data_IF_267251453546
#
_entry.id   IF_267251453546
#
_cell.length_a   1.000
_cell.length_b   1.000
_cell.length_c   1.000
_cell.angle_alpha   90.00
_cell.angle_beta   90.00
_cell.angle_gamma   90.00
#
_symmetry.space_group_name_H-M   'P 1'
#
loop_
_entity.id
_entity.type
_entity.pdbx_description
1 polymer ?
#
# COMPACT_ATOMS: atom_id res chain seq x y z
N UNK A 1 1.48 14.46 -2.38
CA UNK A 1 0.19 14.47 -0.99
C UNK A 1 0.44 14.58 0.05
N UNK A 2 0.86 15.54 0.85
CA UNK A 2 1.64 15.53 2.13
C UNK A 2 2.64 16.51 2.14
N UNK A 3 3.36 17.38 0.57
CA UNK A 3 4.46 17.79 0.99
C UNK A 3 4.56 18.69 2.20
N UNK A 4 5.90 18.82 2.57
CA UNK A 4 6.34 19.31 3.53
C UNK A 4 6.57 20.83 3.40
N UNK A 5 6.71 21.48 2.17
CA UNK A 5 7.26 22.60 1.63
C UNK A 5 6.10 22.95 0.61
N UNK A 6 5.98 24.41 0.05
CA UNK A 6 5.18 24.73 -0.80
C UNK A 6 6.53 25.98 -2.00
N UNK A 7 6.06 25.52 -3.24
CA UNK A 7 7.18 26.78 -3.64
C UNK A 7 6.40 28.56 -4.30
N UNK A 8 7.02 29.02 -4.56
CA UNK A 8 5.90 30.16 -4.29
C UNK A 8 6.46 30.93 -5.82
N UNK A 9 4.94 30.88 -6.50
CA UNK A 9 4.99 31.22 -7.92
C UNK A 9 5.12 32.69 -8.45
N UNK A 10 5.09 33.04 -7.21
CA UNK A 10 5.36 34.72 -7.86
C UNK A 10 6.25 35.56 -7.31
N UNK A 11 6.85 36.25 -7.37
CA UNK A 11 7.74 37.38 -6.85
C UNK A 11 6.93 39.09 -6.59
N UNK A 12 6.10 39.01 -7.04
CA UNK A 12 5.22 40.16 -7.34
C UNK A 12 3.90 40.20 -5.75
N UNK A 13 4.22 39.68 -4.37
CA UNK A 13 4.20 39.51 -3.33
C UNK A 13 4.09 40.52 -2.39
N UNK A 14 2.75 41.30 -1.94
CA UNK A 14 2.72 42.28 -0.25
C UNK A 14 3.35 41.71 0.50
N UNK A 15 4.35 42.63 1.63
CA UNK A 15 4.88 42.21 2.73
C UNK A 15 3.76 41.28 3.49
N UNK A 16 2.48 41.96 3.90
CA UNK A 16 1.51 40.93 4.36
C UNK A 16 1.19 39.63 3.80
N UNK A 17 1.35 39.04 2.42
CA UNK A 17 1.09 37.81 2.06
C UNK A 17 2.16 37.58 1.80
N UNK A 18 3.55 37.53 2.06
CA UNK A 18 4.92 36.77 2.54
C UNK A 18 4.95 36.33 3.76
N UNK A 19 4.23 37.59 4.82
CA UNK A 19 4.09 36.89 6.38
C UNK A 19 3.20 36.07 6.76
N UNK A 20 2.05 36.18 6.04
CA UNK A 20 1.21 34.74 5.85
C UNK A 20 1.86 33.49 5.26
N UNK A 21 2.00 33.43 4.30
CA UNK A 21 2.78 32.54 3.47
C UNK A 21 3.61 31.62 4.13
N UNK A 22 4.30 32.67 5.06
CA UNK A 22 5.81 31.73 5.73
C UNK A 22 5.13 31.40 7.23
N UNK A 23 4.07 32.00 7.73
CA UNK A 23 2.74 31.00 8.93
C UNK A 23 2.66 29.74 8.32
N UNK A 24 1.79 30.21 7.66
CA UNK A 24 1.60 28.71 6.67
C UNK A 24 2.76 27.44 6.51
N UNK A 25 3.94 27.91 6.37
CA UNK A 25 4.69 26.92 6.03
C UNK A 25 5.53 26.81 7.82
N UNK A 26 5.52 27.55 8.70
CA UNK A 26 6.02 26.89 9.27
C UNK A 26 4.47 26.46 10.43
N UNK A 27 3.43 26.15 9.88
CA UNK A 27 2.47 25.21 10.73
C UNK A 27 2.22 24.39 9.78
N UNK A 28 2.68 24.23 8.52
CA UNK A 28 2.92 23.16 7.54
C UNK A 28 4.39 22.16 8.42
N UNK A 29 5.71 22.64 8.89
CA UNK A 29 6.88 22.26 9.21
C UNK A 29 6.20 21.82 10.85
N UNK A 30 5.74 22.74 11.45
CA UNK A 30 5.23 22.41 12.67
C UNK A 30 4.30 20.71 12.94
N UNK A 31 3.63 20.81 11.85
CA UNK A 31 3.17 19.16 11.54
C UNK A 31 3.59 18.22 11.35
N UNK A 32 4.70 18.51 10.81
CA UNK A 32 5.55 17.61 9.55
C UNK A 32 4.77 16.94 8.68
N UNK A 33 4.50 18.05 8.13
CA UNK A 33 3.22 17.93 6.64
C UNK A 33 2.13 18.79 6.48
N UNK A 34 1.39 18.78 5.85
CA UNK A 34 0.11 18.70 5.96
C UNK A 34 -0.87 18.08 6.46
N UNK A 35 -0.58 17.07 7.34
CA UNK A 35 -1.14 16.01 8.11
C UNK A 35 -2.19 15.57 7.14
N UNK A 36 -2.24 15.60 5.76
CA UNK A 36 -3.25 14.60 4.91
C UNK A 36 -2.93 13.18 4.86
N UNK A 37 -1.74 12.71 4.80
CA UNK A 37 -0.96 11.72 4.63
C UNK A 37 -1.34 11.03 6.05
N UNK A 38 -1.21 11.66 6.65
CA UNK A 38 -1.18 11.01 8.48
C UNK A 38 -2.39 10.57 8.69
N UNK A 39 -3.51 11.45 7.94
CA UNK A 39 -5.15 11.29 8.49
C UNK A 39 -5.48 10.11 7.60
N UNK A 40 -5.25 9.84 6.32
CA UNK A 40 -5.40 8.95 5.68
C UNK A 40 -4.61 7.45 5.85
N UNK A 41 -3.36 7.43 6.42
CA UNK A 41 -3.26 6.33 7.04
C UNK A 41 -3.65 5.84 8.26
N UNK A 42 -3.37 6.83 9.12
CA UNK A 42 -4.43 6.25 10.46
C UNK A 42 -6.15 6.20 9.75
N UNK A 43 -6.30 6.35 8.76
CA UNK A 43 -8.02 5.89 8.39
C UNK A 43 -7.81 4.50 7.92
N UNK A 44 -7.15 4.16 7.00
CA UNK A 44 -6.52 2.95 6.62
C UNK A 44 -6.31 1.94 7.79
N UNK A 45 -5.26 1.84 8.22
CA UNK A 45 -4.32 1.28 8.84
C UNK A 45 -4.96 1.13 10.25
N UNK A 46 -5.47 2.27 10.80
CA UNK A 46 -5.95 2.66 12.67
C UNK A 46 -7.27 2.23 12.74
N UNK A 47 -8.18 3.41 11.57
CA UNK A 47 -9.64 2.67 11.98
C UNK A 47 -10.30 1.63 11.16
N UNK A 48 -9.89 1.44 9.91
CA UNK A 48 -10.34 0.16 9.52
C UNK A 48 -9.52 -1.06 9.58
N UNK A 49 -8.25 -1.36 9.83
CA UNK A 49 -8.05 -2.32 10.16
C UNK A 49 -7.11 -3.24 8.94
N UNK A 50 -6.65 -2.24 8.00
CA UNK A 50 -6.37 -2.93 6.73
C UNK A 50 -4.94 -2.75 6.85
N UNK A 51 -4.90 -4.12 5.96
CA UNK A 51 -3.40 -4.44 5.69
C UNK A 51 -3.07 -4.30 4.26
N UNK A 52 -1.70 -4.04 3.90
CA UNK A 52 -1.42 -4.19 2.37
C UNK A 52 -0.53 -5.44 2.05
N UNK A 53 -1.78 -6.18 1.23
CA UNK A 53 -0.17 -7.44 0.53
C UNK A 53 -0.32 -7.13 -0.96
N UNK A 54 0.69 -8.30 -1.05
CA UNK A 54 1.57 -7.61 -2.53
C UNK A 54 1.92 -9.09 -2.91
N UNK A 55 0.42 -9.45 -4.13
CA UNK A 55 0.65 -10.67 -4.83
C UNK A 55 1.37 -10.48 -6.24
N UNK A 56 2.09 -11.78 -5.81
CA UNK A 56 3.52 -11.64 -6.94
C UNK A 56 3.27 -12.77 -7.74
N UNK A 57 3.81 -13.00 -9.04
CA UNK A 57 4.13 -14.30 -9.54
C UNK A 57 5.45 -15.12 -9.26
N UNK A 58 6.32 -14.55 -9.60
CA UNK A 58 7.57 -14.81 -9.49
C UNK A 58 8.01 -14.41 -7.53
N UNK A 59 7.53 -15.68 -6.84
CA UNK A 59 8.33 -15.41 -5.39
C UNK A 59 9.78 -15.01 -5.19
N UNK A 60 10.29 -15.10 -5.81
CA UNK A 60 11.98 -15.07 -5.92
C UNK A 60 12.65 -13.42 -6.24
N UNK A 61 11.90 -12.77 -7.62
CA UNK A 61 12.47 -11.73 -7.61
C UNK A 61 10.98 -10.72 -7.62
N UNK A 62 9.90 -11.43 -6.94
CA UNK A 62 8.76 -9.95 -6.71
C UNK A 62 8.07 -9.54 -7.72
N UNK A 63 8.51 -10.05 -9.10
CA UNK A 63 7.75 -9.56 -10.35
C UNK A 63 6.64 -10.24 -10.78
N UNK A 64 5.54 -9.75 -11.83
CA UNK A 64 5.25 -10.27 -12.67
C UNK A 64 5.48 -10.87 -14.20
N UNK A 65 4.21 -11.51 -14.89
CA UNK A 65 4.79 -11.92 -16.25
C UNK A 65 5.50 -10.55 -17.48
N UNK A 66 5.50 -9.76 -16.84
CA UNK A 66 5.95 -8.58 -17.55
C UNK A 66 7.05 -7.63 -17.27
N UNK A 67 8.08 -8.75 -16.16
CA UNK A 67 9.15 -8.16 -15.26
C UNK A 67 8.75 -6.78 -14.22
N UNK A 68 7.69 -6.78 -13.63
CA UNK A 68 7.34 -5.42 -13.00
C UNK A 68 7.49 -5.66 -11.87
N UNK A 69 8.32 -5.18 -10.75
CA UNK A 69 8.18 -5.23 -9.40
C UNK A 69 7.34 -4.75 -8.68
N UNK A 70 6.71 -5.92 -7.89
CA UNK A 70 5.67 -5.28 -7.05
C UNK A 70 4.22 -5.17 -7.26
N UNK A 71 3.77 -5.60 -9.11
CA UNK A 71 3.33 -5.49 -9.32
C UNK A 71 1.66 -4.88 -9.13
N UNK A 72 1.49 -4.65 -8.09
CA UNK A 72 -0.24 -5.06 -7.05
C UNK A 72 0.13 -4.22 -5.68
N UNK A 73 -0.72 -3.74 -5.24
CA UNK A 73 -0.62 -3.41 -3.92
C UNK A 73 -2.00 -3.32 -3.58
N UNK A 74 -2.47 -4.17 -2.81
CA UNK A 74 -4.19 -4.28 -2.19
C UNK A 74 -4.31 -4.36 -0.75
N UNK A 75 -5.09 -3.35 -0.47
CA UNK A 75 -5.82 -3.39 0.90
C UNK A 75 -6.97 -4.47 1.29
N UNK A 76 -6.61 -5.14 2.29
CA UNK A 76 -7.04 -6.22 2.77
C UNK A 76 -7.50 -5.88 4.56
N UNK A 77 -8.51 -6.74 4.97
CA UNK A 77 -8.63 -6.32 6.61
C UNK A 77 -8.01 -7.49 7.07
N UNK A 78 -7.39 -7.11 8.28
CA UNK A 78 -6.54 -7.89 9.02
C UNK A 78 -7.00 -9.53 9.31
N UNK A 79 -6.56 -10.32 9.32
CA UNK A 79 -6.64 -11.78 9.33
C UNK A 79 -7.03 -12.35 8.55
N UNK A 80 -7.52 -11.61 6.77
CA UNK A 80 -7.41 -12.20 5.92
C UNK A 80 -6.27 -13.16 5.11
N UNK A 81 -6.96 -14.19 4.61
CA UNK A 81 -5.94 -15.24 4.43
C UNK A 81 -5.84 -15.37 2.96
N UNK A 82 -4.43 -16.28 2.04
CA UNK A 82 -4.33 -16.04 0.84
C UNK A 82 -4.94 -16.67 -0.02
N UNK A 83 -6.55 -17.43 0.30
CA UNK A 83 -7.37 -17.50 -0.30
C UNK A 83 -7.83 -16.68 -0.51
N UNK A 84 -8.58 -15.62 0.19
CA UNK A 84 -9.35 -13.86 0.29
C UNK A 84 -8.22 -13.31 -1.02
N UNK A 85 -7.24 -13.08 -0.46
CA UNK A 85 -6.55 -12.70 -1.67
C UNK A 85 -6.57 -13.35 -3.50
N UNK A 86 -6.62 -14.37 -3.21
CA UNK A 86 -7.19 -14.73 -4.58
C UNK A 86 -8.35 -14.25 -5.24
N UNK A 87 -9.01 -14.13 -4.19
CA UNK A 87 -10.08 -13.56 -4.85
C UNK A 87 -9.91 -11.56 -4.80
N UNK A 88 -9.34 -11.45 -4.32
CA UNK A 88 -9.08 -10.09 -4.58
C UNK A 88 -8.71 -9.73 -5.99
N UNK A 89 -8.10 -10.57 -6.15
CA UNK A 89 -7.07 -10.36 -7.29
C UNK A 89 -7.96 -10.97 -8.46
N UNK A 90 -8.46 -11.84 -9.00
CA UNK A 90 -9.45 -12.47 -9.81
C UNK A 90 -10.21 -13.70 -8.81
N UNK A 91 -11.75 -13.99 -9.34
CA UNK A 91 -13.18 -14.90 -8.85
C UNK A 91 -12.40 -16.17 -9.11
N UNK A 92 -11.82 -15.82 -10.66
CA UNK A 92 -11.18 -17.41 -11.10
C UNK A 92 -9.82 -17.94 -10.50
N UNK A 93 -9.25 -16.97 -9.98
CA UNK A 93 -8.01 -17.35 -9.54
C UNK A 93 -8.51 -17.96 -8.05
N UNK A 94 -9.33 -17.51 -7.32
CA UNK A 94 -9.93 -18.05 -5.87
C UNK A 94 -10.57 -19.28 -6.29
N UNK A 95 -11.36 -18.97 -7.32
CA UNK A 95 -12.38 -20.47 -7.08
C UNK A 95 -11.56 -21.55 -7.46
N UNK A 96 -10.01 -21.64 -8.07
CA UNK A 96 -9.19 -22.30 -8.47
C UNK A 96 -8.13 -22.86 -7.83
N UNK A 97 -8.05 -22.24 -6.18
CA UNK A 97 -7.01 -21.99 -5.76
C UNK A 97 -6.57 -23.15 -4.53
N UNK A 98 -5.26 -22.95 -5.31
CA UNK A 98 -4.83 -24.61 -4.41
C UNK A 98 -3.70 -24.13 -3.05
N UNK A 99 -3.25 -23.31 -3.52
CA UNK A 99 -2.02 -22.62 -2.37
C UNK A 99 -1.44 -21.67 -2.94
N UNK A 100 -0.74 -21.08 -1.46
CA UNK A 100 0.34 -19.86 -1.70
C UNK A 100 1.57 -20.12 -0.99
N UNK A 101 2.51 -18.99 -1.44
CA UNK A 101 3.86 -19.10 -1.22
C UNK A 101 3.88 -17.78 -0.67
N UNK A 102 4.91 -17.72 0.30
CA UNK A 102 5.84 -16.54 1.08
C UNK A 102 6.72 -16.22 0.39
N UNK A 103 6.82 -14.85 -0.42
CA UNK A 103 7.84 -14.46 -1.59
C UNK A 103 9.32 -14.08 -0.92
N UNK A 104 8.93 -13.96 0.93
CA UNK A 104 10.10 -13.25 1.58
C UNK A 104 10.58 -15.07 2.22
N UNK A 105 9.83 -15.86 3.11
CA UNK A 105 10.37 -16.72 3.02
C UNK A 105 10.98 -18.10 2.34
N UNK A 106 9.78 -18.02 1.46
CA UNK A 106 9.95 -18.50 0.09
C UNK A 106 9.23 -20.52 0.39
N UNK A 107 8.41 -20.43 1.77
CA UNK A 107 7.63 -21.57 2.28
C UNK A 107 6.07 -21.46 1.92
N UNK A 108 5.52 -22.40 1.53
CA UNK A 108 4.18 -22.52 1.27
C UNK A 108 3.54 -22.02 2.89
N UNK A 109 2.43 -21.16 2.32
CA UNK A 109 1.64 -20.99 3.18
C UNK A 109 0.67 -21.94 3.65
N UNK A 110 0.18 -22.02 4.88
CA UNK A 110 -1.28 -23.44 5.22
C UNK A 110 -2.62 -22.04 5.09
N UNK A 111 -3.23 -23.06 4.66
CA UNK A 111 -4.67 -22.39 4.11
C UNK A 111 -5.62 -21.67 4.81
N UNK A 112 -4.94 -22.12 6.65
CA UNK A 112 -5.71 -20.46 7.11
C UNK A 112 -4.80 -19.91 8.05
N UNK A 113 -3.74 -19.48 7.54
CA UNK A 113 -2.81 -18.44 7.77
C UNK A 113 -3.04 -17.09 7.36
N UNK A 114 -3.28 -16.19 8.46
CA UNK A 114 -3.44 -14.77 8.35
C UNK A 114 -2.26 -14.80 7.77
N UNK A 115 -2.71 -13.39 6.81
CA UNK A 115 -1.69 -12.63 6.07
C UNK A 115 -1.11 -11.17 7.23
N UNK A 116 -0.06 -10.56 6.98
CA UNK A 116 0.53 -9.97 7.54
C UNK A 116 0.70 -8.46 6.74
N UNK A 117 0.36 -6.95 7.23
CA UNK A 117 1.12 -5.90 6.35
C UNK A 117 2.52 -6.20 5.72
N UNK A 118 2.66 -5.35 4.54
CA UNK A 118 4.10 -5.84 4.09
C UNK A 118 4.18 -7.07 3.42
N UNK A 119 2.99 -8.45 3.24
CA UNK A 119 3.68 -9.56 2.78
C UNK A 119 3.32 -10.09 1.49
N UNK A 120 4.43 -10.92 0.47
CA UNK A 120 4.73 -10.71 -0.46
C UNK A 120 3.95 -12.31 -1.06
N UNK A 121 2.86 -12.71 -1.51
CA UNK A 121 2.18 -13.50 -2.07
C UNK A 121 2.32 -14.04 -3.09
N UNK A 122 2.99 -15.20 -3.39
CA UNK A 122 2.97 -15.95 -4.69
C UNK A 122 1.00 -16.92 -4.82
N UNK A 123 0.59 -16.59 -5.69
CA UNK A 123 -1.12 -17.95 -5.55
C UNK A 123 -0.98 -18.22 -6.45
N UNK A 124 -1.01 -19.89 -6.00
CA UNK A 124 -0.93 -20.85 -6.70
C UNK A 124 -2.58 -21.13 -7.46
N UNK A 125 -2.81 -21.20 -8.55
CA UNK A 125 -3.97 -21.76 -8.69
C UNK A 125 -4.06 -22.77 -10.13
N UNK A 126 -4.97 -23.39 -10.34
CA UNK A 126 -5.44 -24.13 -11.43
C UNK A 126 -5.93 -23.34 -12.59
N UNK A 127 -6.31 -21.64 -12.41
CA UNK A 127 -6.95 -21.49 -13.31
C UNK A 127 -5.47 -20.64 -14.39
N UNK A 128 -6.26 -21.00 -15.58
CA UNK A 128 -4.87 -20.77 -16.90
C UNK A 128 -4.72 -19.31 -17.13
#
# INVERSE_FOLDING_TARGET
PGDSDFTIASDKLSDAQKAGLESVRALIKDNDGSGIQKCINKSVFELLDLIVVYPVEDEGKWIDKNDRMLPDAFLMKKGSNAHDLAYMVHSDIGDRYLYAVDGKTKMRLGEKHELNDGDVIKIVSTAK
#
